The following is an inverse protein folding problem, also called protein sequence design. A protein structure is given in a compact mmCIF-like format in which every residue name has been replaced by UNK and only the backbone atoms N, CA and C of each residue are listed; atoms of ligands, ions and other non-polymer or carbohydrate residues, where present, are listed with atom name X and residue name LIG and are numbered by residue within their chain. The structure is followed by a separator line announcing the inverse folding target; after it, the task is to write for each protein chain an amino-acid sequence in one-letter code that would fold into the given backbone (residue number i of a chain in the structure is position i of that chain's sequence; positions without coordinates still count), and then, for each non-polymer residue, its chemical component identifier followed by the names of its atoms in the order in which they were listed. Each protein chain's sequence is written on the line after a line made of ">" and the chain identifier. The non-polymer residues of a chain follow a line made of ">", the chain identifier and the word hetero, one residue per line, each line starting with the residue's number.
data_IF_888385609693
#
_entry.id   IF_888385609693
#
_cell.length_a   1.000
_cell.length_b   1.000
_cell.length_c   1.000
_cell.angle_alpha   90.00
_cell.angle_beta   90.00
_cell.angle_gamma   90.00
#
_symmetry.space_group_name_H-M   'P 1'
#
loop_
_entity.id
_entity.type
_entity.pdbx_description
1 polymer ?
#
# COMPACT_ATOMS: atom_id res chain seq x y z
N UNK A 1 -33.35 -31.89 3.95
CA UNK A 1 -33.87 -30.48 3.75
C UNK A 1 -32.63 -29.54 3.55
N UNK A 2 -31.82 -29.16 3.08
CA UNK A 2 -31.73 -28.92 1.75
C UNK A 2 -30.41 -28.47 1.13
N UNK A 3 -30.03 -28.70 0.15
CA UNK A 3 -28.45 -28.74 -0.29
C UNK A 3 -28.67 -27.59 -1.01
N UNK A 4 -27.64 -26.18 -0.64
CA UNK A 4 -27.88 -25.25 -1.51
C UNK A 4 -27.61 -25.48 -3.01
N UNK A 5 -28.51 -25.54 -3.88
CA UNK A 5 -28.44 -25.46 -5.47
C UNK A 5 -27.45 -24.54 -5.85
N UNK A 6 -26.60 -24.54 -6.20
CA UNK A 6 -25.90 -23.85 -7.45
C UNK A 6 -26.87 -23.40 -8.18
N UNK A 7 -27.16 -22.12 -8.43
CA UNK A 7 -27.87 -21.56 -9.50
C UNK A 7 -27.56 -20.95 -10.94
N UNK A 8 -27.69 -22.15 -11.53
CA UNK A 8 -26.91 -22.26 -13.04
C UNK A 8 -26.85 -20.74 -13.47
N UNK A 9 -26.13 -19.95 -13.70
CA UNK A 9 -26.13 -18.42 -14.37
C UNK A 9 -27.17 -18.54 -15.62
N UNK A 10 -28.34 -18.09 -16.08
CA UNK A 10 -28.20 -18.06 -17.45
C UNK A 10 -27.98 -17.41 -18.78
N UNK A 11 -27.76 -17.87 -19.54
CA UNK A 11 -27.28 -17.50 -20.47
C UNK A 11 -27.23 -16.00 -20.70
N UNK A 12 -28.48 -15.79 -20.86
CA UNK A 12 -28.80 -14.15 -20.91
C UNK A 12 -28.11 -13.18 -19.83
N UNK A 13 -27.93 -13.92 -19.15
CA UNK A 13 -27.57 -12.83 -17.96
C UNK A 13 -25.99 -12.56 -17.62
N UNK A 14 -25.51 -14.13 -18.29
CA UNK A 14 -23.58 -13.58 -19.10
C UNK A 14 -23.90 -12.82 -20.23
N UNK A 15 -24.40 -12.60 -20.98
CA UNK A 15 -24.44 -11.97 -22.09
C UNK A 15 -24.20 -10.72 -21.66
N UNK A 16 -25.42 -10.10 -20.94
CA UNK A 16 -25.52 -9.12 -20.33
C UNK A 16 -24.57 -8.50 -19.20
N UNK A 17 -23.79 -9.27 -18.88
CA UNK A 17 -22.16 -8.93 -17.99
C UNK A 17 -21.27 -8.50 -19.11
N UNK A 18 -21.18 -9.44 -20.32
CA UNK A 18 -20.06 -9.15 -21.13
C UNK A 18 -20.26 -8.05 -21.67
N UNK A 19 -21.57 -7.36 -21.94
CA UNK A 19 -21.87 -6.44 -22.84
C UNK A 19 -21.10 -5.30 -21.83
N UNK A 20 -21.78 -5.31 -20.96
CA UNK A 20 -21.65 -4.44 -19.46
C UNK A 20 -19.66 -4.13 -19.42
N UNK A 21 -19.56 -5.40 -19.53
CA UNK A 21 -17.74 -4.85 -19.44
C UNK A 21 -16.97 -4.76 -20.50
N UNK A 22 -17.80 -4.88 -21.82
CA UNK A 22 -17.05 -3.98 -22.92
C UNK A 22 -17.23 -2.11 -23.02
N UNK A 23 -19.07 -1.87 -22.59
CA UNK A 23 -19.03 -0.72 -22.43
C UNK A 23 -18.33 0.24 -21.36
N UNK A 24 -17.92 -0.73 -20.41
CA UNK A 24 -17.06 -0.15 -19.59
C UNK A 24 -15.70 -0.34 -20.15
N UNK A 25 -15.28 -0.14 -21.30
CA UNK A 25 -13.79 -0.05 -21.49
C UNK A 25 -12.98 -1.51 -21.15
N UNK A 26 -13.37 -2.58 -20.71
CA UNK A 26 -12.57 -3.72 -20.38
C UNK A 26 -12.24 -4.37 -21.67
N UNK A 27 -11.26 -4.17 -22.30
CA UNK A 27 -10.64 -4.76 -23.18
C UNK A 27 -9.36 -6.41 -23.35
N UNK A 28 -9.30 -6.65 -21.65
CA UNK A 28 -8.61 -7.56 -21.63
C UNK A 28 -9.27 -8.35 -20.08
N UNK A 29 -9.24 -9.70 -19.99
CA UNK A 29 -9.72 -10.52 -18.51
C UNK A 29 -8.42 -11.32 -18.73
N UNK A 30 -7.68 -10.92 -16.84
CA UNK A 30 -6.92 -11.39 -16.65
C UNK A 30 -7.37 -12.78 -15.61
N UNK A 31 -7.10 -13.93 -16.08
CA UNK A 31 -7.33 -15.08 -14.61
C UNK A 31 -6.21 -15.19 -14.00
N UNK A 32 -6.51 -15.83 -13.02
CA UNK A 32 -5.47 -16.11 -11.49
C UNK A 32 -4.03 -16.94 -12.03
N UNK A 33 -4.56 -17.69 -13.14
CA UNK A 33 -3.71 -18.91 -13.97
C UNK A 33 -2.68 -17.94 -15.15
N UNK A 34 -1.13 -18.08 -14.95
CA UNK A 34 -0.46 -17.80 -16.27
C UNK A 34 -1.15 -18.46 -17.53
N UNK A 35 -1.47 -17.45 -18.87
CA UNK A 35 -1.74 -18.13 -19.93
C UNK A 35 -3.21 -19.12 -19.91
N UNK A 36 -3.97 -18.87 -19.21
CA UNK A 36 -5.25 -18.93 -19.01
C UNK A 36 -6.04 -18.67 -20.58
N UNK A 37 -5.64 -18.02 -21.68
CA UNK A 37 -5.74 -17.73 -22.72
C UNK A 37 -5.29 -18.04 -24.12
N UNK A 38 -4.42 -18.94 -23.70
CA UNK A 38 -3.74 -19.79 -25.17
C UNK A 38 -3.98 -20.44 -25.88
N UNK A 39 -4.60 -22.24 -24.99
CA UNK A 39 -4.18 -23.51 -25.88
C UNK A 39 -5.88 -24.15 -25.34
N UNK A 40 -6.84 -25.17 -25.93
CA UNK A 40 -7.68 -25.74 -25.33
C UNK A 40 -6.82 -26.87 -25.13
N UNK A 41 -7.15 -27.13 -23.73
CA UNK A 41 -6.63 -27.84 -22.56
C UNK A 41 -6.75 -29.39 -23.53
N UNK A 42 -5.62 -29.88 -23.92
CA UNK A 42 -5.98 -31.44 -24.39
C UNK A 42 -6.81 -32.24 -23.43
N UNK A 43 -7.68 -33.20 -23.41
CA UNK A 43 -7.90 -34.33 -22.46
C UNK A 43 -7.32 -34.95 -21.89
N UNK A 44 -6.61 -34.60 -21.11
CA UNK A 44 -5.44 -35.84 -19.86
C UNK A 44 -6.42 -36.68 -19.77
N UNK A 45 -6.37 -37.96 -20.08
CA UNK A 45 -6.80 -39.05 -19.35
C UNK A 45 -6.64 -39.36 -17.69
N UNK A 46 -7.19 -40.08 -17.12
CA UNK A 46 -7.01 -39.94 -15.32
C UNK A 46 -5.69 -41.29 -15.26
N UNK A 47 -4.98 -40.67 -14.60
CA UNK A 47 -3.97 -41.11 -14.10
C UNK A 47 -4.32 -42.57 -12.98
N UNK A 48 -4.16 -43.59 -13.55
CA UNK A 48 -4.45 -44.78 -12.21
C UNK A 48 -4.10 -43.96 -11.09
N UNK A 49 -4.92 -44.83 -9.75
CA UNK A 49 -4.85 -44.51 -8.74
C UNK A 49 -3.87 -45.26 -7.89
N UNK A 50 -2.43 -43.97 -7.12
CA UNK A 50 -1.20 -44.45 -6.66
C UNK A 50 -1.66 -44.17 -4.83
N UNK A 51 -1.79 -45.61 -4.48
CA UNK A 51 -2.20 -45.33 -2.86
C UNK A 51 -0.70 -45.24 -2.16
N UNK A 52 -1.04 -43.90 -1.68
CA UNK A 52 -0.35 -43.50 -0.08
C UNK A 52 -1.08 -43.14 0.64
N UNK A 53 -0.79 -44.36 1.52
CA UNK A 53 -1.82 -44.17 2.85
C UNK A 53 -1.29 -43.13 3.73
N UNK A 54 -2.62 -42.57 3.80
CA UNK A 54 -2.73 -41.37 4.99
C UNK A 54 -3.24 -41.57 5.71
N UNK A 55 -2.64 -40.44 7.06
CA UNK A 55 -2.70 -40.69 8.55
C UNK A 55 -3.93 -40.20 8.73
N UNK A 56 -4.59 -41.17 9.15
CA UNK A 56 -6.03 -41.07 10.04
C UNK A 56 -6.42 -39.41 10.70
N UNK A 57 -7.49 -38.83 10.01
CA UNK A 57 -8.18 -37.35 10.33
C UNK A 57 -8.57 -37.70 12.04
N UNK A 58 -7.94 -36.63 12.76
CA UNK A 58 -8.75 -36.68 14.37
C UNK A 58 -9.78 -35.89 13.72
N UNK A 59 -10.38 -35.62 15.17
CA UNK A 59 -11.62 -34.75 14.78
C UNK A 59 -10.99 -33.14 15.47
N UNK A 60 -11.36 -32.59 14.41
CA UNK A 60 -10.82 -31.10 14.76
C UNK A 60 -12.42 -30.59 15.27
N UNK A 61 -12.55 -30.37 16.57
CA UNK A 61 -14.08 -30.07 17.22
C UNK A 61 -14.14 -28.38 16.31
N UNK A 62 -14.91 -27.49 16.09
CA UNK A 62 -15.61 -26.60 15.63
C UNK A 62 -15.14 -25.50 16.80
N UNK A 63 -14.15 -25.00 16.32
CA UNK A 63 -14.39 -23.35 17.15
C UNK A 63 -15.28 -22.29 16.55
N UNK A 64 -16.07 -21.94 17.96
CA UNK A 64 -17.39 -21.35 17.54
C UNK A 64 -17.10 -20.41 16.75
N UNK A 65 -17.40 -19.35 15.79
CA UNK A 65 -17.48 -18.22 15.62
C UNK A 65 -17.52 -17.05 16.36
N UNK A 66 -16.94 -16.11 16.78
CA UNK A 66 -17.69 -15.12 17.71
C UNK A 66 -18.70 -13.97 16.61
N UNK A 67 -19.94 -14.63 17.07
CA UNK A 67 -21.00 -13.71 16.55
C UNK A 67 -20.38 -12.32 16.57
N UNK A 68 -19.84 -11.56 15.50
CA UNK A 68 -19.94 -10.02 15.70
C UNK A 68 -21.38 -9.49 15.71
N UNK A 69 -21.26 -9.13 16.91
CA UNK A 69 -22.59 -8.48 17.30
C UNK A 69 -22.54 -6.78 17.08
N UNK A 70 -23.17 -6.39 16.21
CA UNK A 70 -22.92 -4.63 15.87
C UNK A 70 -23.53 -4.21 17.66
N UNK A 71 -22.47 -4.17 18.23
CA UNK A 71 -23.14 -2.93 19.31
C UNK A 71 -22.35 -1.07 18.64
N UNK A 72 -23.37 -0.58 18.44
CA UNK A 72 -23.06 0.84 18.41
C UNK A 72 -22.11 0.92 19.57
N UNK A 73 -21.32 1.29 19.42
CA UNK A 73 -19.94 2.28 20.09
C UNK A 73 -20.51 3.36 19.57
N UNK A 74 -20.99 4.05 20.76
CA UNK A 74 -20.94 5.84 20.89
C UNK A 74 -19.04 6.20 20.99
N UNK A 75 -19.18 7.29 20.38
CA UNK A 75 -18.44 8.43 20.88
C UNK A 75 -16.61 7.52 20.63
N UNK A 76 -15.99 7.63 19.70
CA UNK A 76 -14.88 7.82 18.81
C UNK A 76 -14.10 8.14 20.45
N UNK A 77 -13.35 7.40 20.24
CA UNK A 77 -11.87 7.37 21.87
C UNK A 77 -10.60 8.18 21.18
N UNK A 78 -10.94 9.51 21.27
CA UNK A 78 -10.04 10.44 20.76
C UNK A 78 -9.10 9.71 21.82
N UNK A 79 -7.83 9.27 21.34
CA UNK A 79 -6.16 9.84 21.77
C UNK A 79 -6.04 11.14 22.78
N UNK A 80 -6.28 11.83 23.50
CA UNK A 80 -6.02 12.83 23.61
C UNK A 80 -4.37 13.34 23.08
N UNK A 81 -4.26 14.07 22.44
CA UNK A 81 -2.71 14.47 22.09
C UNK A 81 -2.53 14.36 20.44
N UNK A 82 -3.34 14.11 19.85
CA UNK A 82 -3.02 14.06 17.85
C UNK A 82 -3.37 15.48 17.98
N UNK A 83 -3.94 16.20 18.00
CA UNK A 83 -4.20 17.62 17.33
C UNK A 83 -2.75 18.46 18.17
N UNK A 84 -1.96 17.89 19.51
CA UNK A 84 -0.91 19.03 19.83
C UNK A 84 0.36 17.96 19.61
N UNK A 85 0.10 16.87 18.93
CA UNK A 85 1.14 16.34 17.75
C UNK A 85 1.57 17.12 16.61
N UNK A 86 0.35 17.07 15.88
CA UNK A 86 0.09 17.94 15.07
C UNK A 86 0.61 19.16 14.99
N UNK A 87 -0.01 19.78 15.89
CA UNK A 87 0.45 21.40 16.31
C UNK A 87 2.11 21.37 16.22
N UNK A 88 2.37 20.52 17.18
CA UNK A 88 4.47 20.38 17.58
C UNK A 88 4.98 20.41 15.36
N UNK A 89 4.39 18.88 15.55
CA UNK A 89 5.06 18.56 13.82
C UNK A 89 5.17 19.96 13.06
N UNK A 90 3.81 20.58 12.65
CA UNK A 90 3.89 22.05 11.71
C UNK A 90 4.93 23.04 12.63
N UNK A 91 5.24 23.36 13.87
CA UNK A 91 6.05 24.34 14.23
C UNK A 91 7.52 23.65 14.11
N UNK A 92 7.89 22.50 14.07
CA UNK A 92 8.90 22.13 13.62
C UNK A 92 9.46 21.99 12.57
N UNK A 93 8.53 21.57 11.61
CA UNK A 93 8.58 21.85 10.02
C UNK A 93 8.90 23.08 9.37
N UNK A 94 8.04 23.93 10.05
CA UNK A 94 8.23 24.92 9.96
C UNK A 94 9.39 26.00 10.02
N UNK A 95 9.99 25.33 11.11
CA UNK A 95 11.01 26.17 11.41
C UNK A 95 12.59 25.18 10.60
N UNK A 96 12.61 24.35 9.77
CA UNK A 96 13.66 23.61 9.36
C UNK A 96 13.64 24.67 7.90
N UNK A 97 14.94 24.71 7.19
CA UNK A 97 15.37 25.60 6.20
C UNK A 97 16.03 24.94 5.35
N UNK A 98 16.05 23.39 5.66
CA UNK A 98 17.17 22.59 4.56
C UNK A 98 16.72 21.20 4.54
N UNK A 99 17.00 20.42 3.74
CA UNK A 99 16.19 19.03 3.88
C UNK A 99 17.05 18.18 4.73
N UNK A 100 17.87 18.46 5.10
CA UNK A 100 19.16 17.85 6.18
C UNK A 100 18.94 18.24 7.85
N UNK A 101 18.15 19.88 8.06
CA UNK A 101 17.47 20.20 8.83
C UNK A 101 16.17 19.65 9.18
N UNK A 102 15.42 18.99 8.35
CA UNK A 102 14.01 18.90 7.94
C UNK A 102 14.25 17.05 8.50
N UNK A 103 15.37 16.45 7.97
CA UNK A 103 15.65 15.11 8.08
C UNK A 103 16.17 14.82 9.70
N UNK A 104 16.96 15.52 9.90
CA UNK A 104 17.38 15.31 11.99
C UNK A 104 16.35 15.65 11.97
N UNK A 105 15.04 16.66 12.19
CA UNK A 105 13.99 17.36 13.02
C UNK A 105 12.64 16.16 12.71
N UNK A 106 12.88 15.67 11.85
CA UNK A 106 11.64 14.33 11.81
C UNK A 106 12.31 13.13 12.57
N UNK A 107 13.51 12.91 12.43
CA UNK A 107 13.98 11.48 13.13
C UNK A 107 13.96 11.67 14.58
N UNK A 108 14.29 13.22 15.39
CA UNK A 108 14.03 13.78 16.55
C UNK A 108 12.88 13.80 17.31
N UNK A 109 11.19 14.07 15.99
CA UNK A 109 10.16 13.72 16.68
C UNK A 109 9.47 13.07 17.15
N UNK A 110 9.16 12.40 18.45
CA UNK A 110 8.39 11.91 18.84
C UNK A 110 7.02 11.99 18.60
N UNK A 111 6.12 12.44 18.07
CA UNK A 111 5.25 12.82 18.49
C UNK A 111 4.06 11.52 17.22
N UNK A 112 5.01 10.64 16.57
CA UNK A 112 4.46 9.97 15.92
C UNK A 112 4.76 8.41 16.30
N UNK A 113 3.70 7.83 16.94
CA UNK A 113 3.38 6.14 17.41
C UNK A 113 4.34 5.22 16.33
N UNK A 114 4.42 5.48 15.08
CA UNK A 114 4.92 4.63 14.04
C UNK A 114 6.81 4.29 14.10
N UNK A 115 7.36 5.48 14.73
CA UNK A 115 8.51 5.37 15.12
C UNK A 115 9.05 4.30 16.63
N UNK A 116 8.03 3.71 17.34
CA UNK A 116 8.03 2.33 18.18
C UNK A 116 7.98 1.30 17.36
N UNK A 117 7.43 1.34 16.22
CA UNK A 117 7.27 -0.02 15.91
C UNK A 117 8.54 -0.53 14.89
N UNK A 118 8.99 0.47 14.05
CA UNK A 118 9.83 0.51 12.44
C UNK A 118 10.92 0.34 12.93
N UNK A 119 11.82 -0.46 12.65
CA UNK A 119 13.03 -0.15 12.58
C UNK A 119 14.15 1.01 11.99
N UNK A 120 13.78 1.71 11.41
CA UNK A 120 14.52 3.34 11.23
C UNK A 120 13.35 3.80 10.39
N UNK A 121 14.16 5.23 10.31
CA UNK A 121 13.22 5.73 9.59
C UNK A 121 13.55 6.12 8.05
N UNK A 122 12.92 6.28 7.24
CA UNK A 122 12.84 6.40 6.13
C UNK A 122 12.58 7.84 5.18
N UNK A 123 13.91 8.43 4.93
CA UNK A 123 13.16 9.90 4.55
C UNK A 123 13.16 10.10 2.94
N UNK A 124 14.54 9.86 2.17
CA UNK A 124 14.13 9.63 0.82
C UNK A 124 15.29 9.08 0.27
N UNK A 125 15.19 8.61 -1.50
CA UNK A 125 16.39 8.54 -1.97
C UNK A 125 16.53 9.51 -3.35
N UNK A 126 17.21 9.04 -3.64
CA UNK A 126 17.56 9.79 -5.58
C UNK A 126 18.37 11.44 -4.91
N UNK A 127 17.92 12.47 -6.24
CA UNK A 127 18.56 13.47 -6.47
C UNK A 127 17.98 14.44 -5.65
N UNK A 128 18.40 15.48 -4.74
CA UNK A 128 17.37 16.54 -3.80
C UNK A 128 17.46 17.82 -5.16
N UNK A 129 18.11 17.76 -6.00
CA UNK A 129 18.39 18.99 -6.93
C UNK A 129 17.53 18.51 -8.04
N UNK A 130 16.55 17.27 -8.18
CA UNK A 130 15.72 16.97 -9.27
C UNK A 130 14.24 18.00 -9.33
N UNK A 131 14.25 17.86 -10.88
CA UNK A 131 12.79 18.56 -11.27
C UNK A 131 11.63 17.44 -11.19
N UNK A 132 11.98 15.98 -10.30
CA UNK A 132 10.39 15.16 -10.49
C UNK A 132 10.72 14.70 -8.83
N UNK A 133 9.83 14.87 -7.88
CA UNK A 133 9.72 14.15 -6.65
C UNK A 133 8.59 13.23 -7.03
N UNK A 134 8.50 11.96 -6.47
CA UNK A 134 7.52 10.83 -6.26
C UNK A 134 7.43 10.48 -4.70
N UNK A 135 6.14 10.21 -4.59
CA UNK A 135 6.02 9.99 -3.33
C UNK A 135 4.42 9.38 -2.85
N UNK A 136 5.13 8.37 -1.83
CA UNK A 136 4.69 6.99 -2.14
C UNK A 136 3.74 7.28 -0.79
N UNK A 137 3.08 6.00 -0.06
CA UNK A 137 2.18 6.10 0.98
C UNK A 137 3.13 5.78 1.89
N UNK A 138 3.99 4.83 2.53
CA UNK A 138 4.92 4.73 3.68
C UNK A 138 5.59 3.89 3.27
N UNK A 139 6.95 3.23 3.85
CA UNK A 139 7.56 2.37 4.27
C UNK A 139 6.97 1.14 4.01
N UNK A 140 7.53 -0.01 3.09
CA UNK A 140 7.36 -1.46 3.37
C UNK A 140 8.34 -1.54 4.18
N UNK A 141 8.77 -3.38 4.21
CA UNK A 141 9.50 -4.57 5.17
C UNK A 141 11.11 -3.62 4.37
N UNK A 142 11.00 -4.01 3.41
CA UNK A 142 12.40 -3.78 3.14
C UNK A 142 13.11 -2.57 3.01
N UNK A 143 12.26 -1.63 2.60
CA UNK A 143 12.38 -0.18 2.62
C UNK A 143 13.33 0.22 4.39
N UNK A 144 12.19 -0.23 5.28
CA UNK A 144 11.95 0.08 6.97
C UNK A 144 13.90 -0.91 6.78
N UNK A 145 14.14 -2.15 6.44
CA UNK A 145 15.33 -2.62 6.68
C UNK A 145 16.67 -1.85 6.17
N UNK A 146 16.20 -1.18 4.63
CA UNK A 146 17.24 -0.42 4.35
C UNK A 146 17.57 0.93 4.42
N UNK A 147 16.41 1.81 4.71
CA UNK A 147 16.23 3.09 5.22
C UNK A 147 16.26 4.01 3.84
N UNK A 148 15.68 3.01 2.84
CA UNK A 148 15.15 3.64 1.46
C UNK A 148 14.16 4.09 1.47
N UNK A 149 13.25 4.42 0.42
CA UNK A 149 11.65 4.10 -0.33
C UNK A 149 12.14 3.54 -1.35
N UNK A 150 11.01 2.68 -1.63
CA UNK A 150 11.25 2.23 -2.62
C UNK A 150 11.99 1.24 -2.97
N UNK A 151 12.55 0.39 -2.25
CA UNK A 151 13.91 -0.67 -2.22
C UNK A 151 13.06 -2.31 -2.83
N UNK A 152 11.61 -2.55 -2.49
CA UNK A 152 10.69 -3.70 -2.57
C UNK A 152 10.20 -4.19 -3.61
N UNK A 153 9.19 -4.54 -4.34
CA UNK A 153 8.79 -5.16 -5.92
C UNK A 153 8.32 -3.80 -6.26
N UNK A 154 7.31 -3.38 -5.47
CA UNK A 154 6.77 -1.76 -6.18
C UNK A 154 7.94 -1.13 -6.66
N UNK A 155 9.06 -0.69 -6.06
CA UNK A 155 10.16 -0.23 -6.35
C UNK A 155 10.85 -0.96 -7.37
N UNK A 156 10.78 -1.97 -7.82
CA UNK A 156 11.27 -2.59 -8.87
C UNK A 156 10.56 -2.13 -10.16
N UNK A 157 9.35 -1.98 -9.75
CA UNK A 157 8.44 -1.78 -10.96
C UNK A 157 8.68 -0.34 -11.38
N UNK A 158 8.57 0.83 -9.92
CA UNK A 158 8.95 1.79 -10.70
C UNK A 158 10.38 2.15 -11.67
N UNK A 159 11.40 1.30 -10.79
CA UNK A 159 12.89 1.23 -11.16
C UNK A 159 12.75 0.77 -13.33
N UNK A 160 12.06 -0.13 -13.51
CA UNK A 160 11.60 -0.02 -14.71
C UNK A 160 10.56 0.87 -15.65
N UNK A 161 9.51 1.23 -14.87
CA UNK A 161 8.43 2.33 -15.15
C UNK A 161 9.85 3.54 -15.84
N UNK A 162 10.36 4.35 -15.09
CA UNK A 162 11.55 5.16 -15.13
C UNK A 162 12.21 4.77 -16.51
N UNK A 163 13.18 3.47 -16.14
CA UNK A 163 14.38 3.50 -17.26
C UNK A 163 13.12 3.11 -18.79
N UNK A 164 11.78 2.78 -19.13
CA UNK A 164 11.42 3.24 -20.00
C UNK A 164 10.94 4.11 -20.67
N UNK A 165 10.74 5.62 -19.99
CA UNK A 165 10.98 6.82 -20.24
C UNK A 165 12.80 7.56 -20.26
N UNK A 166 13.70 6.43 -19.86
CA UNK A 166 14.95 7.07 -19.86
C UNK A 166 15.13 7.61 -18.72
N UNK A 167 14.27 7.33 -17.46
CA UNK A 167 14.88 8.07 -16.51
C UNK A 167 15.45 7.34 -15.33
N UNK A 168 16.17 7.55 -14.47
CA UNK A 168 16.36 6.53 -13.21
C UNK A 168 16.49 7.01 -12.21
N UNK A 169 16.94 6.69 -10.83
CA UNK A 169 17.26 7.03 -9.38
C UNK A 169 18.02 8.50 -9.18
N UNK A 170 19.24 8.26 -9.77
CA UNK A 170 19.79 9.84 -10.38
C UNK A 170 18.71 10.91 -10.66
N UNK A 171 18.01 10.70 -11.45
CA UNK A 171 17.09 11.87 -12.13
C UNK A 171 16.10 12.31 -11.32
N UNK A 172 15.66 11.86 -10.15
CA UNK A 172 14.21 11.67 -9.52
C UNK A 172 14.70 11.67 -8.02
N UNK A 173 13.78 12.10 -7.42
CA UNK A 173 13.75 12.14 -6.33
C UNK A 173 12.25 11.38 -5.31
N UNK A 174 12.38 10.48 -4.21
CA UNK A 174 11.28 10.02 -4.55
C UNK A 174 11.61 9.75 -2.62
N UNK A 175 10.22 9.96 -1.91
CA UNK A 175 9.80 9.99 -0.35
C UNK A 175 8.35 10.09 -0.11
N UNK A 176 8.33 9.53 1.24
CA UNK A 176 6.74 8.94 1.66
C UNK A 176 5.83 9.93 2.20
N UNK A 177 4.83 10.09 2.17
CA UNK A 177 3.68 11.12 3.10
C UNK A 177 4.84 9.98 4.48
N UNK A 178 4.84 9.41 4.81
CA UNK A 178 4.93 8.56 6.15
C UNK A 178 6.28 7.97 6.19
N UNK A 179 7.15 8.49 7.11
CA UNK A 179 8.71 8.03 7.15
C UNK A 179 8.51 6.74 8.11
N UNK A 180 7.90 6.35 8.47
CA UNK A 180 8.13 5.01 9.00
C UNK A 180 7.46 4.27 8.93
N UNK A 181 7.36 2.59 8.69
CA UNK A 181 7.00 1.09 8.45
C UNK A 181 5.38 1.73 9.29
N UNK A 182 4.18 1.29 9.37
CA UNK A 182 3.39 0.67 10.01
C UNK A 182 3.20 -0.69 10.00
N UNK A 183 2.77 -1.00 11.34
CA UNK A 183 2.34 -2.54 11.75
C UNK A 183 2.40 -3.32 11.04
N UNK A 184 2.82 -4.82 10.48
CA UNK A 184 2.34 -5.52 9.34
C UNK A 184 1.82 -4.96 7.95
N UNK A 185 2.50 -3.65 7.86
CA UNK A 185 2.34 -2.97 6.11
C UNK A 185 0.95 -2.73 6.31
N UNK A 186 -0.13 -2.76 7.49
CA UNK A 186 -0.71 -1.59 7.13
C UNK A 186 -0.79 -0.57 6.27
N UNK A 187 -1.84 0.48 5.46
CA UNK A 187 -2.35 1.39 5.66
C UNK A 187 -2.19 2.17 6.72
N UNK A 188 -1.28 3.63 6.63
CA UNK A 188 -1.36 4.42 7.65
C UNK A 188 -2.61 5.08 8.19
N UNK A 189 -2.99 5.05 9.07
CA UNK A 189 -4.52 5.54 9.61
C UNK A 189 -3.95 7.26 9.63
N UNK A 190 -5.80 8.10 9.26
CA UNK A 190 -5.67 9.65 9.00
C UNK A 190 -5.22 10.12 9.82
N UNK A 191 -4.92 9.86 11.98
CA UNK A 191 -4.00 10.38 12.57
C UNK A 191 -2.73 9.80 12.43
N UNK A 192 -2.00 9.16 11.55
CA UNK A 192 -0.59 9.17 11.21
C UNK A 192 -0.18 10.13 10.07
N UNK A 193 -1.12 10.04 9.00
CA UNK A 193 -1.45 10.74 8.13
C UNK A 193 -1.17 12.01 8.61
N UNK A 194 -1.95 12.59 9.55
CA UNK A 194 -2.11 14.22 10.08
C UNK A 194 -0.42 14.69 10.55
N UNK A 195 -0.40 13.85 11.08
CA UNK A 195 1.04 14.34 12.08
C UNK A 195 2.21 14.31 10.97
N UNK A 196 2.03 13.34 9.72
CA UNK A 196 3.27 13.68 8.82
C UNK A 196 3.06 14.51 7.91
N UNK A 197 1.71 15.04 7.38
CA UNK A 197 1.65 15.88 6.62
C UNK A 197 2.52 16.84 6.88
N UNK A 198 2.30 18.02 7.95
CA UNK A 198 3.49 19.07 7.73
C UNK A 198 5.10 18.88 7.49
N UNK A 199 5.05 17.58 7.60
CA UNK A 199 6.76 17.14 7.14
C UNK A 199 6.82 16.95 5.93
N UNK A 200 5.90 16.33 5.09
CA UNK A 200 5.75 16.43 3.70
C UNK A 200 6.02 17.20 3.23
N UNK A 201 4.61 18.30 3.58
CA UNK A 201 4.66 19.38 3.04
C UNK A 201 5.69 20.40 2.88
N UNK A 202 6.29 20.50 4.00
CA UNK A 202 7.68 21.17 4.12
C UNK A 202 8.58 20.80 2.89
N UNK A 203 9.26 19.42 2.97
CA UNK A 203 9.94 18.56 2.49
C UNK A 203 9.57 18.71 1.03
N UNK A 204 8.57 19.18 0.16
CA UNK A 204 8.57 19.36 -0.40
C UNK A 204 8.58 20.98 -1.18
N UNK A 205 7.95 21.83 -0.45
CA UNK A 205 8.35 23.57 -0.07
C UNK A 205 9.63 23.85 -0.19
N UNK A 206 10.70 22.60 0.39
CA UNK A 206 12.33 22.95 0.68
C UNK A 206 12.67 22.36 -0.99
N UNK A 207 12.57 21.25 -1.74
CA UNK A 207 12.92 20.72 -2.42
C UNK A 207 12.45 21.54 -3.84
N UNK A 208 11.28 22.07 -3.92
CA UNK A 208 10.69 22.72 -4.99
C UNK A 208 10.82 22.05 -6.57
N UNK A 209 10.29 20.92 -6.39
CA UNK A 209 10.10 19.81 -7.63
C UNK A 209 9.16 20.83 -8.50
N UNK A 210 9.11 20.50 -9.60
CA UNK A 210 8.27 20.99 -10.89
C UNK A 210 7.06 20.33 -11.38
N UNK A 211 7.51 18.25 -11.03
CA UNK A 211 6.86 17.39 -11.00
C UNK A 211 6.80 16.98 -9.64
N UNK A 212 5.36 16.72 -8.90
CA UNK A 212 4.92 15.94 -7.78
C UNK A 212 4.12 14.57 -8.69
N UNK A 213 4.99 13.26 -8.54
CA UNK A 213 3.97 11.99 -8.78
C UNK A 213 3.61 11.50 -7.52
N UNK A 214 2.18 11.47 -6.79
CA UNK A 214 1.78 10.69 -6.32
C UNK A 214 1.47 9.39 -6.54
N UNK A 215 2.29 8.31 -6.00
CA UNK A 215 2.46 6.93 -6.25
C UNK A 215 1.17 6.38 -4.88
N UNK A 216 0.41 6.20 -5.65
CA UNK A 216 -0.60 5.30 -4.78
C UNK A 216 -1.98 6.51 -4.12
N UNK A 217 -3.45 6.02 -3.94
CA UNK A 217 -4.31 7.20 -3.50
C UNK A 217 -4.13 7.51 -2.22
N UNK A 218 -3.51 7.05 -0.90
CA UNK A 218 -3.30 7.52 -0.17
C UNK A 218 -2.30 9.04 -0.19
N UNK A 219 -1.29 9.14 -0.69
CA UNK A 219 -0.62 9.80 -1.27
C UNK A 219 -1.53 10.94 -1.83
N UNK A 220 -2.12 10.49 -2.73
CA UNK A 220 -2.68 11.77 -3.83
C UNK A 220 -3.81 12.27 -2.64
N UNK A 221 -5.18 11.79 -2.46
CA UNK A 221 -5.69 11.91 -0.60
C UNK A 221 -5.12 12.98 -0.19
N UNK A 222 -3.97 12.73 0.44
CA UNK A 222 -3.01 13.77 1.50
C UNK A 222 -2.43 15.03 0.83
N UNK A 223 -2.55 15.27 -0.71
CA UNK A 223 -1.82 16.14 -1.04
C UNK A 223 -2.64 17.04 -1.90
N UNK A 224 -4.19 16.54 -2.43
CA UNK A 224 -4.84 16.95 -3.70
C UNK A 224 -6.46 17.42 -2.58
#
# INVERSE_FOLDING_TARGET
>A
MDRISESAVQPAEIIALLRWYQDAGVDETIGDDPGALGRPRKAVAPAAPVQMAAPAPQPVQPVPAPASQIRAVGAAAVLPGSDAASGDARRIAAGCNTLEELAVALAAFDGCGLKATATQMVFADGNPDSDIMIVGEAPGAEEDRLGKPFVGQSGKLLDRMLAAIGLDRTTVYISNIVNWRPPGNRQPNASEIAISLPFIERHIALMQPKILLCAGGTSAAALL
#
